data_IF_817177598851
#
_entry.id   IF_817177598851
#
_cell.length_a   1.000
_cell.length_b   1.000
_cell.length_c   1.000
_cell.angle_alpha   90.00
_cell.angle_beta   90.00
_cell.angle_gamma   90.00
#
_symmetry.space_group_name_H-M   'P 1'
#
loop_
_entity.id
_entity.type
_entity.pdbx_description
1 polymer ?
#
# COMPACT_ATOMS: atom_id res chain seq x y z
N UNK A 1 -8.64 1.51 10.89
CA UNK A 1 -6.71 1.11 10.52
C UNK A 1 -6.68 1.18 9.19
N UNK A 2 -5.65 0.57 8.38
CA UNK A 2 -5.32 0.39 7.57
C UNK A 2 -5.33 -1.20 7.16
N UNK A 3 -6.04 -1.68 5.94
CA UNK A 3 -6.40 -2.81 5.45
C UNK A 3 -5.29 -3.45 4.13
N UNK A 4 -5.21 -2.37 3.42
CA UNK A 4 -4.84 -2.81 1.92
C UNK A 4 -4.00 -1.27 1.96
N UNK A 5 -2.88 -1.47 0.95
CA UNK A 5 -2.78 -0.80 -0.78
C UNK A 5 -3.21 -1.55 -1.49
N UNK A 6 -3.35 -0.74 -2.01
CA UNK A 6 -3.66 -1.05 -3.77
C UNK A 6 -2.73 -0.26 -4.65
N UNK A 7 -1.79 -1.31 -5.62
CA UNK A 7 -1.10 -0.14 -6.72
C UNK A 7 -1.52 -0.46 -7.97
N UNK A 8 -1.90 0.17 -9.06
CA UNK A 8 -2.30 -0.09 -10.43
C UNK A 8 -0.52 -0.34 -10.62
N UNK A 9 -0.39 -1.12 -11.94
CA UNK A 9 0.41 -2.11 -11.80
C UNK A 9 1.01 -2.54 -13.25
N UNK A 10 2.06 -2.16 -14.24
CA UNK A 10 1.87 -2.52 -15.80
C UNK A 10 2.78 -4.41 -15.51
N UNK A 11 3.41 -5.11 -14.18
CA UNK A 11 3.29 -6.13 -13.81
C UNK A 11 3.41 -6.23 -12.37
N UNK A 12 2.17 -6.71 -12.43
CA UNK A 12 1.36 -7.43 -11.08
C UNK A 12 2.02 -8.64 -10.97
N UNK A 13 2.70 -9.78 -11.54
CA UNK A 13 3.16 -11.08 -11.26
C UNK A 13 4.54 -10.56 -10.53
N UNK A 14 5.84 -9.46 -11.42
CA UNK A 14 6.40 -9.39 -10.20
C UNK A 14 6.89 -8.65 -9.48
N UNK A 15 5.40 -7.57 -9.26
CA UNK A 15 5.46 -7.09 -7.76
C UNK A 15 5.00 -8.12 -6.93
N UNK A 16 4.40 -9.02 -7.34
CA UNK A 16 4.07 -10.40 -6.16
C UNK A 16 5.28 -11.32 -5.97
N UNK A 17 6.04 -11.67 -6.86
CA UNK A 17 7.26 -12.46 -6.79
C UNK A 17 8.07 -11.53 -5.61
N UNK A 18 8.51 -10.17 -6.23
CA UNK A 18 8.99 -9.54 -4.87
C UNK A 18 8.76 -9.93 -3.79
N UNK A 19 7.29 -9.27 -3.23
CA UNK A 19 6.42 -9.12 -1.84
C UNK A 19 6.80 -10.29 -1.07
N UNK A 20 6.49 -11.54 -1.96
CA UNK A 20 6.68 -13.10 -1.26
C UNK A 20 7.87 -13.10 -0.91
N UNK A 21 9.00 -13.43 -1.78
CA UNK A 21 10.68 -12.99 -1.92
C UNK A 21 11.37 -12.38 -0.68
N UNK A 22 11.12 -10.78 -0.51
CA UNK A 22 11.91 -10.43 -0.02
C UNK A 22 11.26 -9.82 1.12
N UNK A 23 9.93 -9.56 1.41
CA UNK A 23 8.81 -9.17 2.59
C UNK A 23 8.10 -10.10 2.96
N UNK A 24 7.91 -11.59 3.21
CA UNK A 24 7.75 -12.21 3.81
C UNK A 24 6.20 -12.48 3.70
N UNK A 25 5.55 -11.84 2.35
CA UNK A 25 3.92 -11.84 1.89
C UNK A 25 4.26 -13.42 1.75
N UNK A 26 2.78 -13.78 2.21
CA UNK A 26 1.58 -15.04 1.19
C UNK A 26 0.92 -15.11 0.55
N UNK A 27 0.99 -15.16 -0.86
CA UNK A 27 0.39 -15.22 -1.81
C UNK A 27 -1.90 -15.30 -2.01
N UNK A 28 -2.59 -14.51 -1.72
CA UNK A 28 -3.86 -14.62 -1.52
C UNK A 28 -4.66 -14.81 -2.92
N UNK A 29 -5.41 -16.24 -3.13
CA UNK A 29 -6.11 -15.98 -4.41
C UNK A 29 -7.19 -14.71 -4.31
N UNK A 30 -7.24 -13.55 -5.56
CA UNK A 30 -8.17 -12.73 -5.62
C UNK A 30 -9.47 -13.37 -5.85
N UNK A 31 -10.64 -12.86 -5.60
CA UNK A 31 -11.77 -13.49 -5.23
C UNK A 31 -12.71 -12.62 -6.63
N UNK A 32 -12.92 -12.00 -7.11
CA UNK A 32 -13.80 -11.03 -8.61
C UNK A 32 -13.15 -11.96 -9.65
N UNK A 33 -14.90 -12.30 -9.85
CA UNK A 33 -14.94 -12.76 -11.48
C UNK A 33 -14.26 -12.46 -12.59
N UNK A 34 -13.57 -12.52 -13.41
CA UNK A 34 -12.76 -11.70 -14.31
C UNK A 34 -11.59 -11.26 -14.01
N UNK A 35 -11.00 -11.43 -12.79
CA UNK A 35 -9.36 -11.19 -12.51
C UNK A 35 -8.80 -12.29 -13.04
N UNK A 36 -7.42 -11.89 -13.46
CA UNK A 36 -6.48 -12.86 -13.50
C UNK A 36 -6.96 -13.20 -15.02
N UNK A 37 -7.54 -12.71 -15.96
CA UNK A 37 -8.39 -13.24 -17.46
C UNK A 37 -8.33 -11.91 -18.10
N UNK A 38 -9.74 -11.53 -18.72
CA UNK A 38 -10.07 -10.57 -19.76
C UNK A 38 -9.90 -9.26 -19.05
N UNK A 39 -10.24 -8.96 -17.84
CA UNK A 39 -10.41 -7.38 -17.50
C UNK A 39 -9.34 -7.02 -16.87
N UNK A 40 -8.85 -7.55 -15.83
CA UNK A 40 -7.43 -7.40 -15.82
C UNK A 40 -6.56 -8.74 -15.18
N UNK A 41 -5.19 -8.46 -14.71
CA UNK A 41 -4.52 -8.83 -13.78
C UNK A 41 -4.34 -8.84 -12.46
N UNK A 42 -4.73 -9.51 -11.51
CA UNK A 42 -4.73 -9.01 -10.07
C UNK A 42 -3.92 -10.20 -9.20
N UNK A 43 -3.15 -9.52 -9.25
CA UNK A 43 -2.17 -10.44 -7.71
C UNK A 43 -2.43 -9.63 -6.01
N UNK A 44 -2.79 -10.47 -5.33
CA UNK A 44 -2.94 -9.81 -3.95
C UNK A 44 -1.76 -10.76 -3.19
N UNK A 45 -1.51 -10.21 -2.06
CA UNK A 45 -0.42 -10.87 -1.05
C UNK A 45 -1.22 -10.30 0.31
N UNK A 46 -0.82 -11.05 1.18
CA UNK A 46 -0.91 -11.23 2.67
C UNK A 46 -0.22 -11.08 3.24
N UNK A 47 0.06 -10.03 4.51
CA UNK A 47 1.65 -10.07 5.33
C UNK A 47 1.00 -10.93 6.74
N UNK A 48 1.26 -12.12 7.04
CA UNK A 48 0.66 -12.70 8.11
C UNK A 48 0.95 -12.38 9.41
N UNK A 49 0.34 -12.14 10.54
CA UNK A 49 0.72 -11.47 11.74
C UNK A 49 0.51 -10.15 12.04
N UNK A 50 -0.09 -9.89 10.96
CA UNK A 50 0.11 -7.61 11.03
C UNK A 50 -0.85 -7.75 11.59
N UNK A 51 -2.90 -8.35 11.08
CA UNK A 51 -3.78 -8.37 11.76
C UNK A 51 -4.29 -6.99 12.23
N UNK A 52 -3.99 -5.81 11.63
CA UNK A 52 -4.53 -4.56 12.20
C UNK A 52 -5.90 -4.21 12.33
N UNK A 53 -6.53 -5.13 11.61
CA UNK A 53 -8.15 -4.74 12.06
C UNK A 53 -8.80 -5.51 13.00
N UNK A 54 -9.85 -4.99 13.60
CA UNK A 54 -10.44 -5.99 14.60
C UNK A 54 -11.16 -7.26 13.87
N UNK A 55 -11.44 -6.98 12.53
CA UNK A 55 -11.91 -8.06 11.92
C UNK A 55 -10.72 -9.37 11.74
N UNK A 56 -9.47 -9.18 12.38
CA UNK A 56 -8.35 -9.98 12.26
C UNK A 56 -7.97 -10.61 10.41
N UNK A 57 -8.24 -9.58 10.30
CA UNK A 57 -7.51 -9.43 8.37
C UNK A 57 -5.97 -8.87 8.23
N UNK A 58 -5.48 -9.71 7.79
CA UNK A 58 -4.14 -9.80 7.92
C UNK A 58 -3.99 -7.96 6.62
N UNK A 59 -2.71 -7.17 7.02
CA UNK A 59 -2.61 -6.10 6.14
C UNK A 59 -2.29 -6.85 4.34
N UNK A 60 -2.79 -6.14 3.18
CA UNK A 60 -2.52 -6.76 2.14
C UNK A 60 -2.17 -5.91 0.94
N UNK A 61 -1.20 -6.28 -0.08
CA UNK A 61 -0.95 -5.19 -0.83
C UNK A 61 -1.36 -5.98 -2.21
N UNK A 62 -2.88 -5.36 -3.30
CA UNK A 62 -2.64 -5.66 -4.22
C UNK A 62 -2.32 -5.36 -5.57
N UNK A 63 -1.68 -5.22 -6.55
CA UNK A 63 -1.45 -5.08 -7.68
C UNK A 63 -2.45 -5.47 -8.59
N UNK A 64 -2.62 -4.33 -9.53
CA UNK A 64 -3.74 -4.54 -10.43
C UNK A 64 -3.05 -3.70 -11.56
N UNK A 65 -3.29 -4.80 -12.76
CA UNK A 65 -3.25 -4.03 -14.25
C UNK A 65 -4.81 -4.42 -15.02
N UNK A 66 -5.37 -3.08 -15.35
CA UNK A 66 -6.57 -3.21 -15.70
C UNK A 66 -6.29 -2.97 -17.25
N UNK A 67 -7.26 -3.68 -17.84
CA UNK A 67 -6.58 -4.07 -19.39
C UNK A 67 -8.19 -3.12 -20.07
N UNK A 68 -8.72 -2.72 -19.06
CA UNK A 68 -10.11 -1.80 -20.41
C UNK A 68 -10.83 -0.77 -19.49
N UNK A 69 -9.66 -0.23 -18.41
CA UNK A 69 -10.41 0.86 -17.35
C UNK A 69 -9.82 2.15 -18.15
N UNK A 70 -10.28 2.89 -18.34
CA UNK A 70 -9.58 4.43 -19.16
C UNK A 70 -8.24 5.28 -18.20
N UNK A 71 -7.31 5.23 -19.28
CA UNK A 71 -6.23 5.61 -18.98
C UNK A 71 -5.79 7.35 -19.15
N UNK A 72 -6.87 8.00 -19.43
CA UNK A 72 -6.39 8.97 -20.06
C UNK A 72 -5.20 9.14 -21.43
N UNK A 73 -4.52 10.15 -21.38
CA UNK A 73 -3.55 10.56 -22.40
C UNK A 73 -2.39 9.58 -21.75
N UNK A 74 -2.27 8.79 -20.86
CA UNK A 74 -0.89 8.24 -20.35
C UNK A 74 -1.36 6.73 -19.50
N UNK A 75 -1.00 5.72 -20.09
CA UNK A 75 -0.68 4.44 -19.71
C UNK A 75 -0.38 3.93 -18.52
N UNK A 76 -0.33 3.17 -17.68
CA UNK A 76 0.22 2.91 -16.28
C UNK A 76 1.76 2.21 -17.19
N UNK A 77 1.62 1.89 -17.72
CA UNK A 77 3.13 1.14 -18.17
C UNK A 77 3.91 2.79 -18.79
N UNK A 78 3.76 3.26 -19.32
CA UNK A 78 3.85 4.84 -19.38
C UNK A 78 4.45 5.65 -18.81
N UNK A 79 3.40 5.42 -17.47
CA UNK A 79 3.87 6.33 -16.54
C UNK A 79 5.03 5.49 -15.94
N UNK A 80 4.67 4.50 -15.42
CA UNK A 80 6.06 3.56 -14.42
C UNK A 80 7.20 3.52 -15.28
N UNK A 81 7.18 3.54 -16.69
CA UNK A 81 8.30 3.83 -17.30
C UNK A 81 9.22 5.35 -17.06
N UNK A 82 8.76 6.17 -17.29
CA UNK A 82 8.88 7.69 -16.66
C UNK A 82 9.36 7.88 -14.98
N UNK A 83 8.16 7.02 -14.39
CA UNK A 83 8.94 7.30 -12.92
C UNK A 83 10.30 6.32 -12.64
N UNK A 84 10.39 4.95 -13.89
CA UNK A 84 11.58 4.14 -12.98
C UNK A 84 12.91 4.92 -13.91
N UNK A 85 12.71 5.49 -15.03
CA UNK A 85 13.41 6.34 -15.69
C UNK A 85 14.12 8.01 -15.12
N UNK A 86 12.89 8.04 -14.34
CA UNK A 86 13.32 9.24 -12.69
C UNK A 86 13.96 8.78 -11.45
N UNK A 87 13.66 7.91 -11.42
CA UNK A 87 14.40 7.02 -9.83
C UNK A 87 15.36 6.46 -10.48
N UNK A 88 15.78 6.27 -11.49
CA UNK A 88 16.99 5.25 -12.04
C UNK A 88 17.38 4.44 -11.38
N UNK A 89 18.75 4.07 -11.30
CA UNK A 89 19.50 3.10 -10.70
C UNK A 89 20.01 3.37 -9.00
N UNK A 90 19.14 2.77 -8.01
CA UNK A 90 19.57 3.04 -6.69
C UNK A 90 20.78 2.57 -6.26
N UNK A 91 21.46 2.30 -6.63
CA UNK A 91 22.71 1.57 -6.19
C UNK A 91 24.01 2.68 -6.72
N UNK A 92 23.50 3.33 -7.71
CA UNK A 92 24.65 4.92 -8.28
C UNK A 92 24.68 5.41 -7.36
N UNK A 93 26.59 6.23 -7.47
CA UNK A 93 26.80 7.24 -6.92
C UNK A 93 26.21 8.72 -6.37
N UNK A 94 25.56 8.65 -7.71
CA UNK A 94 24.83 10.10 -7.54
C UNK A 94 23.06 9.94 -7.94
N UNK A 95 22.43 8.31 -7.40
CA UNK A 95 21.48 8.10 -7.21
C UNK A 95 20.69 8.98 -6.01
N UNK A 96 20.27 9.71 -6.99
CA UNK A 96 19.09 11.64 -6.26
C UNK A 96 17.91 10.58 -5.57
N UNK A 97 17.15 11.08 -4.88
CA UNK A 97 15.94 11.37 -4.08
C UNK A 97 15.14 12.24 -4.87
N UNK A 98 13.97 11.71 -5.98
CA UNK A 98 13.05 12.72 -6.61
C UNK A 98 11.86 12.48 -6.04
N UNK A 99 11.07 13.57 -6.66
CA UNK A 99 9.92 14.23 -5.83
C UNK A 99 8.79 13.16 -5.94
N UNK A 100 8.85 12.01 -6.86
CA UNK A 100 7.76 10.92 -6.69
C UNK A 100 8.16 9.40 -6.04
N UNK A 101 9.47 9.46 -5.52
CA UNK A 101 9.36 8.72 -4.61
C UNK A 101 8.65 8.85 -2.96
N UNK A 102 8.17 9.64 -2.96
CA UNK A 102 7.29 9.81 -2.45
C UNK A 102 5.91 9.32 -2.22
N UNK A 103 5.37 8.65 -3.11
CA UNK A 103 4.31 7.98 -3.59
C UNK A 103 4.99 6.63 -3.24
N UNK A 104 4.78 6.59 -1.94
CA UNK A 104 5.52 4.66 -1.25
C UNK A 104 4.56 4.49 -0.55
N UNK A 105 4.86 3.25 -0.06
CA UNK A 105 3.99 2.39 1.24
C UNK A 105 5.62 2.66 2.33
N UNK A 106 5.08 2.86 3.51
CA UNK A 106 6.34 2.56 4.44
C UNK A 106 6.27 1.04 5.08
N UNK A 107 6.95 0.48 5.17
CA UNK A 107 6.51 -0.99 6.05
C UNK A 107 8.10 -0.91 7.34
N UNK A 108 7.25 -1.48 8.46
CA UNK A 108 8.78 -1.46 9.23
C UNK A 108 8.68 -3.14 9.82
N UNK A 109 10.30 -2.98 9.68
CA UNK A 109 11.04 -4.59 10.05
C UNK A 109 11.96 -4.30 11.34
N UNK A 110 11.62 -5.52 11.94
CA UNK A 110 12.83 -5.86 13.20
C UNK A 110 13.82 -5.81 13.30
N UNK A 111 14.04 -5.97 11.95
CA UNK A 111 15.25 -6.63 11.45
C UNK A 111 15.71 -6.15 10.04
N UNK A 112 16.49 -5.00 9.24
CA UNK A 112 16.83 -4.81 8.18
C UNK A 112 17.68 -5.16 7.32
N UNK A 113 18.72 -5.71 8.30
CA UNK A 113 19.89 -6.74 7.51
C UNK A 113 19.16 -7.84 6.77
N UNK A 114 18.34 -8.88 7.54
CA UNK A 114 17.53 -9.99 6.55
C UNK A 114 17.04 -9.41 5.34
N UNK A 115 16.52 -8.42 5.28
CA UNK A 115 16.10 -7.92 4.05
C UNK A 115 16.85 -7.36 3.25
N UNK A 116 18.00 -6.56 3.16
CA UNK A 116 18.76 -5.83 2.99
C UNK A 116 20.22 -6.76 2.43
N UNK A 117 20.15 -8.14 3.22
CA UNK A 117 21.29 -9.09 2.31
C UNK A 117 20.58 -10.13 1.74
N UNK A 118 19.23 -10.12 1.18
CA UNK A 118 18.83 -11.11 0.11
C UNK A 118 18.97 -9.99 -1.06
N UNK A 119 18.19 -8.55 -0.79
CA UNK A 119 18.32 -7.65 -2.29
C UNK A 119 19.71 -7.85 -2.44
N UNK A 120 20.71 -7.06 -1.72
CA UNK A 120 21.82 -7.15 -1.82
C UNK A 120 22.62 -8.59 -2.77
N UNK A 121 22.52 -9.71 -2.36
CA UNK A 121 22.67 -10.99 -2.86
C UNK A 121 22.17 -11.14 -4.51
N UNK A 122 21.10 -11.10 -4.32
CA UNK A 122 20.50 -10.61 -5.74
C UNK A 122 20.48 -9.66 -6.94
N UNK A 123 21.13 -8.55 -6.39
CA UNK A 123 21.71 -7.51 -7.15
C UNK A 123 20.90 -6.39 -7.31
N UNK A 124 19.27 -6.28 -6.41
CA UNK A 124 18.81 -5.25 -6.31
C UNK A 124 18.78 -4.59 -5.93
N UNK A 125 19.02 -2.96 -6.41
CA UNK A 125 19.48 -2.07 -6.11
C UNK A 125 18.41 -1.62 -5.12
N UNK A 126 19.26 -0.99 -4.11
CA UNK A 126 18.12 0.20 -2.90
C UNK A 126 18.91 1.09 -2.40
N UNK A 127 18.22 2.25 -1.91
CA UNK A 127 19.09 3.50 -1.19
C UNK A 127 19.13 3.11 0.24
N UNK A 128 20.19 3.44 0.83
CA UNK A 128 19.62 2.73 2.27
C UNK A 128 20.44 4.96 3.16
N UNK A 129 19.29 4.85 4.07
CA UNK A 129 19.17 6.31 4.62
C UNK A 129 19.09 5.88 5.97
N UNK A 130 19.92 6.47 7.09
CA UNK A 130 19.64 6.42 8.54
C UNK A 130 18.59 7.98 8.77
N UNK A 131 17.91 7.68 10.41
CA UNK A 131 17.53 8.85 10.47
C UNK A 131 17.60 9.66 10.93
N UNK A 132 17.76 11.25 11.13
CA UNK A 132 17.93 12.01 11.91
C UNK A 132 18.51 11.79 12.88
N UNK A 133 18.33 11.78 14.43
CA UNK A 133 18.53 11.56 15.33
C UNK A 133 19.50 9.87 15.40
N UNK A 134 19.72 9.24 14.59
CA UNK A 134 20.43 8.02 14.21
C UNK A 134 19.63 6.60 14.53
N UNK A 135 18.84 6.88 15.36
CA UNK A 135 18.11 5.83 15.89
C UNK A 135 17.37 4.89 15.00
N UNK A 136 17.30 5.31 13.62
CA UNK A 136 16.68 4.40 13.06
C UNK A 136 17.49 4.49 11.86
N UNK A 137 17.19 3.37 10.44
CA UNK A 137 17.59 3.23 9.33
C UNK A 137 16.34 2.46 8.42
N UNK A 138 16.21 3.33 7.18
CA UNK A 138 15.15 2.71 6.47
C UNK A 138 16.46 2.33 4.74
N UNK A 139 15.40 1.42 4.21
CA UNK A 139 16.24 1.07 3.00
C UNK A 139 15.02 1.50 1.92
N UNK A 140 15.37 2.37 0.64
CA UNK A 140 13.91 2.71 -0.03
C UNK A 140 14.71 1.01 -1.56
N UNK A 141 13.41 0.76 -1.82
CA UNK A 141 13.98 0.25 -3.10
C UNK A 141 12.31 -0.32 -3.57
N UNK A 142 12.74 -0.12 -5.10
CA UNK A 142 11.65 -0.36 -6.58
C UNK A 142 11.13 -1.53 -6.06
N UNK A 143 10.02 -1.84 -6.54
CA UNK A 143 9.19 -3.59 -7.10
C UNK A 143 9.47 -3.49 -8.26
N UNK A 144 9.27 -4.41 -9.11
CA UNK A 144 8.98 -3.64 -10.80
C UNK A 144 7.75 -2.62 -10.89
N UNK A 145 8.37 -2.08 -12.06
CA UNK A 145 7.67 -1.46 -12.23
C UNK A 145 7.56 0.23 -11.38
N UNK A 146 8.91 0.97 -10.57
CA UNK A 146 8.29 1.76 -10.63
C UNK A 146 7.33 2.12 -9.24
N UNK A 147 6.75 1.07 -8.40
CA UNK A 147 6.20 0.79 -6.94
C UNK A 147 7.32 1.08 -6.06
N UNK A 148 7.84 1.75 -5.44
CA UNK A 148 8.81 1.91 -4.34
C UNK A 148 8.29 1.93 -3.27
N UNK A 149 8.81 1.04 -1.91
CA UNK A 149 8.46 0.97 -0.95
C UNK A 149 9.75 1.20 0.02
N UNK A 150 9.42 1.71 0.82
CA UNK A 150 10.31 2.13 2.66
C UNK A 150 10.47 1.18 3.69
N UNK A 151 11.38 0.46 3.41
CA UNK A 151 11.31 -0.20 5.02
C UNK A 151 12.44 0.26 6.04
N UNK A 152 11.50 0.68 7.21
CA UNK A 152 12.24 1.47 8.71
C UNK A 152 12.52 0.24 9.33
N UNK A 153 13.99 0.56 10.23
CA UNK A 153 13.81 -0.46 11.16
C UNK A 153 15.36 0.12 12.14
N UNK A 154 15.42 -0.51 12.89
CA UNK A 154 16.18 0.08 14.47
C UNK A 154 17.91 0.08 14.04
N UNK A 155 18.26 -1.35 13.10
CA UNK A 155 19.31 -1.16 12.91
C UNK A 155 19.62 -1.13 11.61
N UNK A 156 20.59 -0.76 10.85
CA UNK A 156 20.94 -1.69 9.66
C UNK A 156 22.73 -1.86 9.19
N UNK A 157 22.77 -2.64 8.87
CA UNK A 157 24.60 -2.75 8.81
C UNK A 157 25.20 -3.77 7.94
N UNK A 158 24.37 -4.63 7.00
CA UNK A 158 24.78 -5.18 5.47
C UNK A 158 25.05 -4.27 4.67
N UNK A 159 24.21 -3.01 4.87
CA UNK A 159 24.48 -1.71 3.79
C UNK A 159 25.09 -0.32 5.08
N UNK A 160 26.01 0.24 4.68
CA UNK A 160 26.26 1.56 5.08
C UNK A 160 25.27 2.62 4.97
N UNK A 161 24.07 3.26 5.57
CA UNK A 161 23.00 4.16 5.51
C UNK A 161 23.81 5.59 5.42
N UNK A 162 23.31 6.38 4.62
CA UNK A 162 23.47 7.74 4.50
C UNK A 162 22.73 8.62 5.38
N UNK A 163 23.19 9.14 6.07
CA UNK A 163 22.68 10.37 6.82
C UNK A 163 21.54 10.69 5.96
N UNK A 164 20.47 10.64 5.98
CA UNK A 164 18.81 11.33 5.45
C UNK A 164 19.09 12.70 5.15
N UNK A 165 18.69 13.78 4.28
CA UNK A 165 18.93 15.06 3.79
C UNK A 165 17.94 15.19 2.86
N UNK A 166 16.64 15.40 2.68
CA UNK A 166 15.44 15.70 1.75
C UNK A 166 16.14 17.04 0.86
N UNK A 167 16.66 17.62 1.22
CA UNK A 167 17.08 19.56 0.86
C UNK A 167 18.48 19.11 -0.13
N UNK A 168 19.52 17.94 0.10
CA UNK A 168 20.59 18.30 -0.43
C UNK A 168 21.01 17.54 -1.18
N UNK A 169 22.72 17.56 -1.47
CA UNK A 169 23.41 17.38 -3.28
C UNK A 169 23.12 15.24 -2.63
N UNK A 170 22.70 15.01 -4.11
CA UNK A 170 23.26 13.64 -4.27
C UNK A 170 24.37 13.24 -3.87
N UNK A 171 23.97 12.47 -2.60
CA UNK A 171 25.23 11.48 -1.75
C UNK A 171 25.62 10.57 -2.27
N UNK A 172 27.05 10.08 -1.89
CA UNK A 172 27.84 8.72 -1.90
C UNK A 172 27.32 7.51 -2.23
N UNK A 173 27.87 6.60 -3.20
CA UNK A 173 26.83 5.35 -3.46
C UNK A 173 27.49 4.74 -1.93
N UNK A 174 26.50 3.37 -2.12
CA UNK A 174 26.19 2.95 -1.30
C UNK A 174 27.54 1.78 -0.75
N UNK A 175 27.61 2.01 0.29
CA UNK A 175 28.97 0.84 0.72
C UNK A 175 27.85 -0.47 1.48
N UNK A 176 28.82 -1.67 0.44
CA UNK A 176 28.18 -2.88 0.91
C UNK A 176 29.18 -3.73 1.64
N UNK A 177 28.67 -4.42 2.53
CA UNK A 177 29.56 -5.21 3.36
C UNK A 177 29.05 -6.71 2.81
N UNK A 178 29.72 -6.93 1.94
CA UNK A 178 29.05 -8.30 0.96
C UNK A 178 29.55 -9.29 1.57
N UNK A 179 30.38 -9.64 2.61
CA UNK A 179 31.09 -10.91 3.41
C UNK A 179 29.84 -10.72 4.65
N UNK A 180 29.40 -9.62 5.12
CA UNK A 180 28.62 -9.71 6.04
C UNK A 180 26.67 -10.10 5.35
N UNK A 181 26.31 -9.47 4.31
CA UNK A 181 25.41 -9.88 3.72
C UNK A 181 25.17 -11.52 3.04
N UNK A 182 26.37 -12.21 2.80
CA UNK A 182 26.25 -13.61 2.31
C UNK A 182 26.28 -14.27 3.46
N UNK A 183 26.80 -13.46 4.91
CA UNK A 183 26.38 -14.41 6.49
C UNK A 183 24.83 -14.91 6.63
N UNK A 184 24.16 -13.61 6.45
CA UNK A 184 23.09 -12.97 7.11
C UNK A 184 22.19 -14.39 5.81
N UNK A 185 22.66 -13.86 4.93
CA UNK A 185 21.43 -15.44 3.99
C UNK A 185 21.76 -16.13 4.38
N UNK A 186 22.89 -16.72 4.73
CA UNK A 186 23.21 -18.56 5.05
C UNK A 186 22.54 -18.49 6.12
N UNK A 187 22.55 -17.79 7.31
CA UNK A 187 22.04 -18.07 8.16
C UNK A 187 20.87 -18.19 7.97
N UNK A 188 20.01 -17.51 7.93
CA UNK A 188 18.14 -17.07 7.63
C UNK A 188 17.95 -18.30 6.84
N UNK A 189 18.72 -19.22 5.71
CA UNK A 189 18.56 -20.24 5.00
C UNK A 189 18.76 -21.45 5.87
N UNK A 190 18.94 -21.39 7.19
CA UNK A 190 19.33 -22.76 7.88
C UNK A 190 18.02 -22.60 8.91
N UNK A 191 17.48 -21.46 9.20
CA UNK A 191 16.39 -21.19 10.32
C UNK A 191 15.00 -21.87 9.14
N UNK A 192 15.18 -22.07 7.97
CA UNK A 192 13.75 -22.47 7.07
C UNK A 192 14.18 -23.89 7.39
N UNK A 193 15.57 -24.37 6.94
CA UNK A 193 15.27 -26.04 6.63
C UNK A 193 15.18 -26.91 7.88
N UNK A 194 14.84 -26.57 9.60
CA UNK A 194 14.60 -27.11 10.58
C UNK A 194 13.34 -27.16 10.59
N UNK A 195 12.35 -26.37 9.68
CA UNK A 195 10.89 -26.58 10.19
C UNK A 195 10.16 -26.89 8.30
N UNK A 196 11.34 -27.55 7.45
CA UNK A 196 10.63 -28.14 6.27
C UNK A 196 10.40 -29.66 6.25
N UNK A 197 9.74 -30.06 7.25
CA UNK A 197 9.01 -31.34 7.55
C UNK A 197 7.88 -31.39 6.63
N UNK A 198 7.86 -31.95 5.44
CA UNK A 198 6.87 -32.87 4.65
C UNK A 198 5.28 -31.87 4.60
N UNK A 199 5.59 -30.76 3.55
CA UNK A 199 4.00 -30.55 3.48
C UNK A 199 4.23 -30.67 1.75
N UNK A 200 4.26 -31.65 1.52
CA UNK A 200 3.24 -32.16 0.03
C UNK A 200 1.78 -31.86 0.06
N UNK A 201 1.86 -30.73 -0.98
CA UNK A 201 0.35 -30.13 -1.61
C UNK A 201 -0.76 -30.61 -0.89
N UNK A 202 -1.47 -30.02 0.16
CA UNK A 202 -2.68 -29.53 0.31
C UNK A 202 -2.93 -28.51 0.08
N UNK A 203 -3.71 -27.95 -1.18
CA UNK A 203 -4.51 -27.46 -1.68
C UNK A 203 -5.63 -27.14 -0.17
N UNK A 204 -5.39 -25.98 0.71
CA UNK A 204 -6.49 -25.58 1.59
C UNK A 204 -7.36 -24.69 0.90
N UNK A 205 -8.37 -25.37 0.16
CA UNK A 205 -9.18 -24.33 -0.57
C UNK A 205 -9.60 -23.60 1.21
N UNK A 206 -9.31 -22.80 1.42
CA UNK A 206 -10.20 -21.80 1.72
C UNK A 206 -11.48 -21.78 0.72
N UNK A 207 -12.03 -22.06 1.35
CA UNK A 207 -13.79 -21.88 0.69
C UNK A 207 -13.66 -20.67 1.67
N UNK A 208 -14.51 -19.20 0.95
CA UNK A 208 -14.59 -18.57 1.31
C UNK A 208 -16.07 -18.59 1.74
N UNK A 209 -16.59 -19.44 2.88
CA UNK A 209 -17.17 -19.75 3.32
C UNK A 209 -17.20 -18.28 4.40
N UNK A 210 -17.35 -17.03 3.84
CA UNK A 210 -18.04 -15.85 4.67
C UNK A 210 -19.64 -15.68 4.66
N UNK A 211 -20.05 -17.28 5.31
CA UNK A 211 -21.29 -16.76 5.21
C UNK A 211 -21.76 -16.30 6.30
N UNK A 212 -21.84 -14.90 6.49
CA UNK A 212 -23.03 -14.30 7.28
C UNK A 212 -24.14 -14.77 7.40
N UNK A 213 -24.66 -15.43 8.24
CA UNK A 213 -25.60 -16.00 7.83
C UNK A 213 -27.03 -15.23 8.72
N UNK A 214 -27.97 -15.27 8.19
CA UNK A 214 -29.12 -15.25 8.19
C UNK A 214 -29.61 -15.56 9.49
N UNK A 215 -30.27 -15.11 10.25
CA UNK A 215 -30.55 -15.32 11.70
C UNK A 215 -31.88 -15.98 11.79
N UNK A 216 -31.17 -17.64 11.70
CA UNK A 216 -32.59 -18.08 12.07
C UNK A 216 -32.07 -19.83 12.92
N UNK A 217 -32.40 -20.07 14.22
CA UNK A 217 -31.86 -20.32 15.27
C UNK A 217 -32.68 -21.32 14.82
N UNK A 218 -31.92 -22.85 14.77
CA UNK A 218 -31.78 -24.01 14.56
C UNK A 218 -31.19 -24.96 15.60
N UNK A 219 -31.44 -25.00 16.62
CA UNK A 219 -30.68 -26.04 18.09
C UNK A 219 -30.73 -27.64 17.66
N UNK A 220 -29.37 -27.77 16.84
CA UNK A 220 -29.36 -29.73 17.02
C UNK A 220 -28.10 -29.81 17.53
N UNK A 221 -28.15 -30.33 18.52
CA UNK A 221 -27.17 -30.91 19.27
C UNK A 221 -26.19 -32.03 18.71
N UNK A 222 -24.82 -32.50 18.60
CA UNK A 222 -24.03 -33.78 18.45
C UNK A 222 -22.72 -33.35 18.40
N UNK A 223 -21.94 -33.69 18.87
CA UNK A 223 -21.47 -35.32 19.01
C UNK A 223 -19.94 -35.43 18.92
N UNK A 224 -19.31 -35.89 19.97
CA UNK A 224 -18.21 -35.35 20.47
C UNK A 224 -16.70 -36.13 19.31
N UNK A 225 -15.78 -35.15 19.04
CA UNK A 225 -14.29 -35.43 18.67
C UNK A 225 -13.60 -35.25 19.61
N UNK A 226 -12.75 -36.19 20.23
CA UNK A 226 -11.62 -35.92 20.99
C UNK A 226 -10.25 -36.03 19.96
N UNK A 227 -10.03 -34.62 19.76
CA UNK A 227 -8.64 -35.45 18.27
C UNK A 227 -7.47 -34.40 18.71
N UNK A 228 -6.71 -34.73 19.22
CA UNK A 228 -4.90 -35.02 18.80
C UNK A 228 -4.75 -33.34 19.33
N UNK A 229 -3.63 -33.26 20.55
CA UNK A 229 -3.15 -32.01 20.40
C UNK A 229 -1.97 -32.33 19.19
N UNK A 230 -2.54 -32.10 18.11
CA UNK A 230 -1.54 -31.41 17.49
C UNK A 230 -0.33 -29.85 17.47
N UNK A 231 0.54 -30.17 17.42
CA UNK A 231 1.37 -29.41 18.10
C UNK A 231 1.10 -27.66 16.93
N UNK A 232 0.73 -26.76 17.30
CA UNK A 232 -0.06 -26.00 16.18
C UNK A 232 1.58 -25.45 15.56
N UNK A 233 2.12 -25.72 14.37
CA UNK A 233 3.11 -25.08 13.91
C UNK A 233 3.03 -23.92 13.93
N UNK A 234 4.66 -23.36 14.33
CA UNK A 234 4.41 -21.80 14.74
C UNK A 234 4.43 -20.83 13.54
N UNK A 235 2.64 -20.35 13.45
CA UNK A 235 2.72 -19.05 12.35
C UNK A 235 4.04 -18.32 11.80
N UNK A 236 4.88 -18.41 10.76
CA UNK A 236 5.79 -17.52 10.44
C UNK A 236 4.86 -16.13 10.57
N UNK A 237 5.43 -14.97 11.23
CA UNK A 237 5.20 -13.92 11.33
C UNK A 237 6.45 -13.28 10.35
N UNK A 238 4.87 -12.40 9.60
CA UNK A 238 5.96 -11.38 8.16
C UNK A 238 7.21 -10.84 8.72
N UNK A 239 8.06 -10.66 8.11
CA UNK A 239 9.28 -9.67 8.62
C UNK A 239 9.01 -7.91 8.96
N UNK A 240 7.86 -8.22 8.21
CA UNK A 240 7.78 -6.36 8.09
C UNK A 240 5.58 -6.37 8.58
N UNK A 241 5.47 -4.93 8.79
CA UNK A 241 4.50 -4.62 9.23
C UNK A 241 4.08 -3.29 8.29
N UNK A 242 2.88 -2.59 8.25
CA UNK A 242 2.40 -1.88 7.63
C UNK A 242 2.63 -0.77 8.41
N UNK A 243 3.14 0.82 8.60
CA UNK A 243 3.91 1.66 9.05
C UNK A 243 2.71 3.02 8.63
N UNK A 244 2.90 3.71 7.10
CA UNK A 244 2.35 4.85 6.23
C UNK A 244 2.15 4.48 5.20
N UNK A 245 1.12 5.27 5.05
CA UNK A 245 1.60 5.77 3.29
C UNK A 245 1.46 6.81 2.92
N UNK A 246 2.49 7.37 1.93
CA UNK A 246 3.33 8.62 1.69
C UNK A 246 2.88 9.40 0.31
N UNK A 247 2.24 10.28 -0.07
CA UNK A 247 1.94 10.81 -1.64
C UNK A 247 2.58 11.97 -1.54
N UNK A 248 3.49 12.28 -2.72
CA UNK A 248 3.63 13.32 -2.87
C UNK A 248 2.47 14.76 -3.47
N UNK A 249 2.59 15.33 -2.98
CA UNK A 249 1.44 16.73 -2.87
C UNK A 249 2.04 18.16 -3.47
N UNK A 250 1.25 18.84 -4.28
CA UNK A 250 1.52 20.41 -4.07
C UNK A 250 0.50 20.87 -3.30
N UNK A 251 -0.17 20.38 -2.50
CA UNK A 251 -1.41 20.99 -1.73
C UNK A 251 -1.30 20.13 -0.37
N UNK A 252 -0.26 19.55 0.50
CA UNK A 252 -0.09 18.54 1.44
C UNK A 252 -1.15 18.91 2.64
N UNK A 253 -0.92 20.43 2.31
CA UNK A 253 -2.02 20.86 4.08
C UNK A 253 -3.25 20.61 3.46
N UNK A 254 -3.95 20.43 2.55
CA UNK A 254 -5.29 20.84 2.02
C UNK A 254 -5.53 19.11 2.22
N UNK A 255 -5.16 18.61 1.74
CA UNK A 255 -4.60 16.76 1.73
C UNK A 255 -4.84 16.78 3.13
N UNK A 256 -4.47 16.69 3.93
CA UNK A 256 -4.27 16.04 5.53
C UNK A 256 -5.46 16.87 6.14
N UNK A 257 -5.87 18.09 6.01
CA UNK A 257 -6.87 18.96 6.35
C UNK A 257 -8.72 17.84 6.21
N UNK A 258 -8.16 17.73 5.02
CA UNK A 258 -9.73 16.81 4.00
C UNK A 258 -9.75 15.50 4.63
N UNK A 259 -8.04 14.69 4.91
CA UNK A 259 -8.71 13.59 5.41
C UNK A 259 -8.66 13.34 7.00
N UNK A 260 -8.06 14.59 7.74
CA UNK A 260 -8.71 14.26 9.18
C UNK A 260 -10.31 14.80 9.07
N UNK A 261 -10.47 15.54 8.16
CA UNK A 261 -12.00 15.82 8.59
C UNK A 261 -12.86 14.95 8.29
N UNK A 262 -12.56 14.39 7.05
CA UNK A 262 -13.26 13.18 6.23
C UNK A 262 -13.50 11.60 7.08
N UNK A 263 -12.41 11.43 7.51
CA UNK A 263 -12.16 10.33 7.86
C UNK A 263 -11.29 9.95 9.47
N UNK A 264 -12.18 10.97 10.03
CA UNK A 264 -12.03 11.36 11.97
C UNK A 264 -10.48 10.97 11.96
N UNK A 265 -9.24 11.11 11.65
CA UNK A 265 -8.14 11.44 11.76
C UNK A 265 -7.52 12.32 12.68
N UNK A 266 -6.96 12.34 13.75
CA UNK A 266 -5.71 13.02 14.14
C UNK A 266 -4.28 13.87 13.19
N UNK A 267 -4.68 15.06 13.27
CA UNK A 267 -3.46 15.87 12.87
C UNK A 267 -2.41 15.77 13.30
N UNK A 268 -1.37 15.25 13.03
CA UNK A 268 0.47 15.05 13.72
C UNK A 268 1.18 15.78 13.19
N UNK A 269 2.55 15.89 13.21
CA UNK A 269 3.51 16.68 13.20
C UNK A 269 4.36 15.56 12.46
N UNK A 270 4.50 15.58 11.30
CA UNK A 270 5.59 14.57 10.84
C UNK A 270 6.84 14.34 11.52
N UNK A 271 6.83 14.04 12.71
CA UNK A 271 7.63 14.59 13.75
C UNK A 271 8.78 13.89 14.03
N UNK A 272 9.54 12.46 13.27
CA UNK A 272 10.87 11.65 13.78
C UNK A 272 11.42 11.33 12.32
N UNK A 273 10.84 10.86 10.86
CA UNK A 273 11.61 10.62 9.75
C UNK A 273 12.16 11.89 8.95
N UNK A 274 11.25 12.41 8.98
CA UNK A 274 11.57 13.97 8.35
C UNK A 274 12.59 15.06 9.10
N UNK A 275 13.43 15.13 9.13
CA UNK A 275 14.85 15.90 9.68
C UNK A 275 14.28 17.21 9.43
N UNK A 276 13.37 17.85 10.84
CA UNK A 276 12.95 18.93 11.16
C UNK A 276 12.20 19.58 10.31
N UNK A 277 11.00 19.12 9.81
CA UNK A 277 9.55 19.58 9.37
C UNK A 277 9.49 20.45 8.29
N UNK A 278 8.47 21.33 7.93
CA UNK A 278 8.41 22.56 6.98
C UNK A 278 9.39 23.67 6.67
N UNK A 279 10.24 23.48 6.22
CA UNK A 279 11.28 24.16 5.63
C UNK A 279 11.22 25.17 4.90
N UNK A 280 12.06 25.71 3.81
CA UNK A 280 12.03 26.41 2.35
C UNK A 280 12.23 24.98 1.49
N UNK A 281 12.35 23.58 1.48
CA UNK A 281 12.53 22.34 0.46
C UNK A 281 11.57 21.41 0.79
N UNK A 282 10.71 21.28 1.85
CA UNK A 282 9.78 20.24 2.14
C UNK A 282 8.55 21.09 2.94
N UNK A 283 7.10 20.53 2.34
CA UNK A 283 6.04 20.78 3.50
C UNK A 283 6.03 19.60 3.53
N UNK A 284 5.24 18.93 4.84
CA UNK A 284 5.18 17.35 4.99
C UNK A 284 3.76 18.04 6.34
N UNK A 285 2.86 17.00 5.74
CA UNK A 285 1.59 17.13 6.45
C UNK A 285 0.95 15.80 6.90
N UNK A 286 0.65 15.34 7.88
CA UNK A 286 0.16 13.83 8.31
C UNK A 286 -0.96 13.77 9.30
N UNK A 287 -1.59 12.54 8.79
CA UNK A 287 -2.84 12.61 9.75
C UNK A 287 -2.65 10.85 10.26
N UNK A 288 -2.99 10.84 11.25
CA UNK A 288 -2.41 9.71 12.41
C UNK A 288 -3.87 8.98 12.54
N UNK A 289 -4.15 7.66 12.29
CA UNK A 289 -4.87 6.72 13.76
C UNK A 289 -4.30 5.89 14.33
N UNK A 290 -4.13 5.53 15.83
CA UNK A 290 -4.45 4.93 16.98
C UNK A 290 -5.48 4.16 17.12
N UNK A 291 -5.08 2.76 16.98
CA UNK A 291 -6.02 1.77 17.31
C UNK A 291 -6.23 1.41 18.79
N UNK A 292 -7.96 1.73 19.46
CA UNK A 292 -8.22 1.67 20.66
C UNK A 292 -7.84 0.42 21.20
N UNK A 293 -7.26 -0.53 20.66
CA UNK A 293 -7.05 -1.69 21.28
C UNK A 293 -5.84 -2.46 21.10
N UNK A 294 -4.76 -1.35 20.45
CA UNK A 294 -3.78 -2.02 20.32
C UNK A 294 -2.56 -0.65 20.41
N UNK A 295 -1.02 -1.17 20.90
CA UNK A 295 0.06 0.76 20.71
C UNK A 295 -0.06 0.59 19.25
N UNK A 296 -0.46 0.00 18.37
CA UNK A 296 -0.73 -0.21 16.75
C UNK A 296 -1.23 1.60 16.20
N UNK A 297 -0.50 2.41 15.69
CA UNK A 297 -0.66 3.51 14.48
C UNK A 297 -0.80 3.50 13.33
N UNK A 298 -1.52 4.15 12.11
CA UNK A 298 -0.91 4.12 11.28
C UNK A 298 -1.26 5.54 10.91
N UNK A 299 -0.34 5.86 9.76
CA UNK A 299 -0.09 7.39 9.22
C UNK A 299 -0.26 7.65 7.65
N UNK A 300 -0.98 8.58 7.37
CA UNK A 300 -1.15 8.98 5.76
C UNK A 300 0.08 9.89 5.95
N UNK A 301 0.64 10.86 4.63
CA UNK A 301 1.78 11.73 4.70
C UNK A 301 1.77 12.07 3.34
N UNK A 302 1.19 13.93 3.15
CA UNK A 302 1.52 13.85 2.19
C UNK A 302 2.80 15.11 1.96
N UNK A 303 3.27 14.74 1.27
CA UNK A 303 4.77 15.89 0.82
C UNK A 303 5.02 16.47 -0.32
N UNK A 304 5.35 18.03 -0.65
CA UNK A 304 6.04 18.86 -1.37
C UNK A 304 7.06 18.76 -1.15
N UNK A 305 7.82 18.83 -2.20
CA UNK A 305 9.80 18.95 -2.21
C UNK A 305 10.11 19.69 -3.68
N UNK A 306 9.49 20.61 -3.76
CA UNK A 306 9.77 21.45 -5.00
C UNK A 306 11.06 21.52 -5.29
N UNK A 307 12.35 21.44 -4.91
CA UNK A 307 13.32 21.14 -5.28
C UNK A 307 13.65 19.90 -5.57
N UNK A 308 13.13 19.10 -5.26
CA UNK A 308 13.45 17.83 -5.68
C UNK A 308 13.23 17.49 -7.43
N UNK A 309 13.92 17.09 -7.70
CA UNK A 309 14.08 15.91 -9.21
C UNK A 309 12.26 15.61 -9.49
N UNK A 310 12.07 16.13 -10.36
CA UNK A 310 10.47 15.72 -10.66
C UNK A 310 10.64 15.15 -12.06
N UNK A 311 11.36 14.65 -13.53
CA UNK A 311 11.43 14.19 -14.45
C UNK A 311 10.28 15.35 -15.35
N UNK A 312 9.94 14.71 -16.32
CA UNK A 312 9.15 14.72 -17.74
C UNK A 312 7.62 15.35 -16.96
N UNK A 313 7.51 15.26 -16.41
CA UNK A 313 5.80 15.31 -15.44
C UNK A 313 6.02 15.80 -14.34
N UNK A 314 5.96 17.07 -14.52
CA UNK A 314 5.77 18.14 -13.03
C UNK A 314 4.58 18.06 -12.15
N UNK A 315 4.73 17.42 -11.00
CA UNK A 315 3.73 17.15 -10.09
C UNK A 315 2.39 17.54 -9.90
N UNK A 316 2.66 19.35 -10.50
CA UNK A 316 1.26 20.17 -10.02
C UNK A 316 0.69 19.39 -11.96
N UNK A 317 1.41 18.74 -13.05
CA UNK A 317 0.86 18.66 -13.91
C UNK A 317 0.27 17.02 -14.00
N UNK A 318 0.84 16.08 -13.26
CA UNK A 318 0.28 15.00 -12.87
C UNK A 318 -0.94 14.71 -11.69
N UNK A 319 -0.78 15.91 -10.87
CA UNK A 319 -1.80 15.89 -9.82
C UNK A 319 -3.31 16.87 -10.86
N UNK A 320 -3.22 17.60 -11.92
CA UNK A 320 -4.13 18.08 -12.68
C UNK A 320 -4.94 16.75 -13.46
N UNK A 321 -3.55 16.52 -14.03
CA UNK A 321 -4.18 15.34 -15.01
C UNK A 321 -4.97 14.01 -14.11
N UNK A 322 -4.67 13.92 -12.66
CA UNK A 322 -5.33 12.46 -11.94
C UNK A 322 -6.43 13.30 -12.26
N UNK A 323 -7.02 14.46 -11.45
CA UNK A 323 -8.37 15.33 -11.40
C UNK A 323 -9.23 15.31 -12.92
N UNK A 324 -8.41 15.47 -13.63
CA UNK A 324 -9.60 15.56 -15.08
C UNK A 324 -9.77 14.08 -15.47
N UNK A 325 -8.70 12.87 -15.00
CA UNK A 325 -9.39 11.54 -15.50
C UNK A 325 -10.54 11.43 -14.93
N UNK A 326 -10.24 10.97 -13.54
CA UNK A 326 -10.99 11.12 -12.12
C UNK A 326 -12.54 11.74 -12.85
N UNK A 327 -12.05 12.61 -12.91
CA UNK A 327 -13.70 13.72 -13.37
C UNK A 327 -15.03 13.77 -12.18
N UNK A 328 -15.83 13.56 -11.99
CA UNK A 328 -16.96 13.50 -11.40
C UNK A 328 -17.62 12.60 -10.50
N UNK A 329 -16.63 11.42 -9.35
CA UNK A 329 -16.96 10.85 -8.93
C UNK A 329 -18.38 9.99 -8.60
N UNK A 330 -19.10 11.03 -8.27
CA UNK A 330 -20.69 10.71 -7.87
C UNK A 330 -21.39 10.05 -9.61
N UNK A 331 -20.74 10.40 -10.99
CA UNK A 331 -20.89 9.53 -11.93
C UNK A 331 -20.81 8.17 -11.59
N UNK A 332 -19.78 7.78 -10.97
CA UNK A 332 -19.66 6.09 -10.87
C UNK A 332 -18.69 5.72 -11.27
N UNK A 333 -17.57 6.31 -12.06
CA UNK A 333 -16.09 6.33 -12.84
C UNK A 333 -14.92 5.74 -12.02
N UNK A 334 -14.49 4.66 -12.74
CA UNK A 334 -13.74 4.18 -12.36
C UNK A 334 -12.45 3.89 -13.57
N UNK A 335 -11.14 4.64 -13.34
CA UNK A 335 -10.49 4.78 -13.99
C UNK A 335 -9.03 3.82 -13.30
N UNK A 336 -7.63 3.34 -14.20
CA UNK A 336 -6.95 2.27 -13.65
C UNK A 336 -5.93 3.27 -12.74
N UNK A 337 -6.40 4.48 -12.68
CA UNK A 337 -5.45 5.39 -11.83
C UNK A 337 -5.96 5.00 -10.27
N UNK A 338 -7.06 4.81 -10.28
CA UNK A 338 -7.53 4.55 -8.81
C UNK A 338 -6.97 3.62 -8.30
N UNK A 339 -6.24 2.44 -8.95
CA UNK A 339 -6.11 1.69 -8.13
C UNK A 339 -4.78 1.81 -7.25
N UNK A 340 -4.38 3.33 -7.35
CA UNK A 340 -2.97 3.51 -6.55
C UNK A 340 -3.70 4.20 -5.43
N UNK A 341 -3.99 3.44 -4.70
CA UNK A 341 -4.80 4.06 -3.03
C UNK A 341 -4.40 3.12 -1.94
N UNK A 342 -4.40 3.68 -0.92
CA UNK A 342 -4.61 3.37 0.60
C UNK A 342 -6.50 2.86 0.72
N UNK A 343 -6.40 1.95 1.29
CA UNK A 343 -7.85 1.34 2.10
C UNK A 343 -7.76 1.41 3.22
N UNK A 344 -8.80 2.31 4.33
CA UNK A 344 -8.78 2.07 5.78
C UNK A 344 -10.04 1.48 5.97
N UNK A 345 -10.19 1.27 6.98
CA UNK A 345 -11.59 0.25 7.45
C UNK A 345 -12.13 1.01 8.82
N UNK A 346 -13.44 0.79 8.50
CA UNK A 346 -14.18 1.25 9.61
C UNK A 346 -15.29 0.88 9.63
N UNK A 347 -15.80 0.76 11.28
CA UNK A 347 -16.98 -0.30 11.82
C UNK A 347 -18.18 0.57 10.74
N UNK A 348 -18.39 1.75 11.01
CA UNK A 348 -19.93 2.25 10.24
C UNK A 348 -19.08 3.45 9.14
N UNK A 349 -19.90 3.64 8.52
CA UNK A 349 -19.55 4.23 6.89
C UNK A 349 -20.41 5.49 6.99
N UNK A 350 -22.08 5.66 7.85
CA UNK A 350 -22.77 6.59 7.75
C UNK A 350 -22.59 8.02 8.20
N UNK A 351 -21.05 8.21 8.80
CA UNK A 351 -20.45 9.02 9.93
C UNK A 351 -19.50 9.60 8.22
N UNK A 352 -18.85 8.97 7.33
CA UNK A 352 -18.00 9.30 6.44
C UNK A 352 -19.51 9.82 5.55
N UNK A 353 -19.94 9.32 4.98
CA UNK A 353 -21.05 9.76 3.82
C UNK A 353 -21.93 11.05 4.34
N UNK A 354 -22.41 11.09 6.03
CA UNK A 354 -22.38 12.08 6.25
C UNK A 354 -21.67 13.60 6.11
N UNK A 355 -20.46 13.27 6.57
CA UNK A 355 -19.76 14.59 6.46
C UNK A 355 -19.55 14.32 4.80
N UNK A 356 -19.06 13.71 3.84
CA UNK A 356 -18.90 14.00 2.12
C UNK A 356 -20.33 14.73 1.58
N UNK A 357 -21.82 14.04 2.20
CA UNK A 357 -22.97 15.35 1.79
C UNK A 357 -22.71 16.14 2.13
N UNK A 358 -22.30 16.42 3.45
CA UNK A 358 -22.46 18.00 4.20
C UNK A 358 -21.52 18.96 3.39
N UNK A 359 -20.54 18.43 2.87
CA UNK A 359 -19.82 19.20 1.86
C UNK A 359 -19.68 19.25 0.62
N UNK A 360 -20.88 18.52 -0.22
CA UNK A 360 -20.91 18.41 -1.57
C UNK A 360 -19.97 17.67 -2.26
N UNK A 361 -19.22 16.84 -1.32
CA UNK A 361 -18.10 15.83 -1.78
C UNK A 361 -18.26 14.70 -2.84
N UNK A 362 -17.64 14.88 -3.78
CA UNK A 362 -17.93 13.49 -4.73
C UNK A 362 -17.42 12.62 -4.29
N UNK A 363 -18.07 11.24 -4.71
CA UNK A 363 -17.86 9.75 -3.70
C UNK A 363 -18.70 9.12 -4.91
N UNK A 364 -18.01 7.73 -4.93
CA UNK A 364 -19.08 6.36 -4.77
C UNK A 364 -18.80 5.55 -4.23
N UNK A 365 -19.96 4.54 -4.36
CA UNK A 365 -19.35 3.37 -3.02
C UNK A 365 -19.76 2.02 -4.20
N UNK A 366 -19.34 1.08 -3.46
CA UNK A 366 -19.44 -0.59 -4.18
C UNK A 366 -19.68 -1.14 -3.03
N UNK A 367 -20.30 -2.00 -3.53
CA UNK A 367 -20.70 -3.24 -2.10
C UNK A 367 -19.93 -4.20 -2.54
N UNK A 368 -19.27 -4.20 -1.02
CA UNK A 368 -17.77 -5.53 -0.57
C UNK A 368 -18.39 -6.54 0.45
N UNK A 369 -18.20 -7.88 0.33
CA UNK A 369 -18.44 -8.92 1.15
C UNK A 369 -19.60 -8.65 2.28
N UNK A 370 -20.78 -9.04 1.61
CA UNK A 370 -22.02 -8.96 2.29
C UNK A 370 -22.74 -7.26 2.46
N UNK A 371 -22.86 -7.18 3.96
CA UNK A 371 -23.30 -5.56 3.68
C UNK A 371 -22.67 -4.49 3.72
N UNK A 372 -21.44 -4.73 3.21
CA UNK A 372 -19.90 -4.01 3.74
C UNK A 372 -19.99 -3.07 2.29
N UNK A 373 -19.54 -2.16 2.53
CA UNK A 373 -19.54 -1.15 1.17
C UNK A 373 -17.75 -0.38 1.34
N UNK A 374 -17.33 -0.45 0.03
CA UNK A 374 -16.23 0.53 -0.51
C UNK A 374 -16.74 1.66 -0.38
N UNK A 375 -15.93 2.78 0.16
CA UNK A 375 -16.54 4.20 -0.33
C UNK A 375 -15.07 4.75 -0.85
N UNK A 376 -15.49 5.39 -2.33
CA UNK A 376 -13.88 5.79 -3.38
C UNK A 376 -14.08 7.01 -3.20
N UNK A 377 -13.25 7.75 -2.76
CA UNK A 377 -13.18 9.59 -2.84
C UNK A 377 -11.81 9.96 -3.35
N UNK A 378 -11.84 11.42 -3.89
CA UNK A 378 -11.02 11.95 -4.15
C UNK A 378 -10.06 12.82 -3.54
N UNK A 379 -8.80 13.02 -3.07
CA UNK A 379 -8.44 13.88 -2.07
C UNK A 379 -8.45 15.53 -3.00
N UNK A 380 -7.62 16.59 -2.59
CA UNK A 380 -7.72 17.88 -2.62
C UNK A 380 -6.20 17.61 -4.11
N UNK A 381 -5.28 16.77 -4.16
CA UNK A 381 -3.87 16.25 -5.11
C UNK A 381 -4.64 15.33 -6.18
N UNK A 382 -6.00 14.97 -5.87
CA UNK A 382 -6.48 13.68 -7.14
C UNK A 382 -6.08 12.62 -6.70
N UNK A 383 -5.78 12.10 -5.64
CA UNK A 383 -5.81 10.82 -5.01
C UNK A 383 -6.69 10.38 -4.55
N UNK A 384 -6.77 9.16 -5.00
CA UNK A 384 -7.92 8.14 -4.41
C UNK A 384 -7.31 7.79 -2.86
N UNK A 385 -8.35 7.53 -2.35
CA UNK A 385 -8.81 6.71 -1.28
C UNK A 385 -9.95 5.67 -0.97
N UNK A 386 -9.87 4.57 -0.44
CA UNK A 386 -10.51 3.59 0.07
C UNK A 386 -10.76 3.91 1.20
N UNK A 387 -12.46 3.66 1.81
CA UNK A 387 -12.76 3.58 2.81
C UNK A 387 -14.04 1.63 2.48
N UNK A 388 -13.03 0.68 3.48
CA UNK A 388 -13.98 -0.14 3.80
C UNK A 388 -14.92 -0.16 4.95
N UNK A 389 -16.53 0.00 5.13
CA UNK A 389 -17.34 0.17 6.10
C UNK A 389 -17.75 -0.70 6.15
N UNK A 390 -17.83 -1.49 7.37
CA UNK A 390 -18.53 -2.75 7.81
C UNK A 390 -20.06 -2.69 7.69
N UNK A 391 -20.28 -1.40 8.12
CA UNK A 391 -22.07 -1.37 8.56
C UNK A 391 -22.13 0.19 7.07
N UNK A 392 -23.13 -0.06 6.72
CA UNK A 392 -23.47 1.60 6.00
C UNK A 392 -25.37 1.40 5.77
N UNK A 393 -25.69 2.39 6.11
CA UNK A 393 -26.99 2.24 6.15
C UNK A 393 -27.29 3.67 5.15
N UNK A 394 -27.34 4.43 5.19
CA UNK A 394 -27.59 5.52 4.15
C UNK A 394 -27.38 5.72 3.20
N UNK A 395 -27.27 4.56 2.34
CA UNK A 395 -27.20 4.15 1.01
C UNK A 395 -28.05 2.71 0.84
N UNK A 396 -28.96 2.75 0.25
CA UNK A 396 -29.20 0.70 -0.09
C UNK A 396 -29.18 0.68 -1.67
N UNK A 397 -28.91 1.64 -2.19
CA UNK A 397 -28.89 0.96 -3.64
C UNK A 397 -27.32 0.66 -4.07
N UNK A 398 -26.25 0.18 -3.52
CA UNK A 398 -24.64 0.15 -3.66
C UNK A 398 -24.45 -1.17 -4.40
N UNK A 399 -24.04 -0.37 -6.00
CA UNK A 399 -23.80 -1.43 -6.76
C UNK A 399 -22.98 -2.49 -6.23
N UNK A 400 -22.78 -3.82 -6.31
CA UNK A 400 -22.13 -4.82 -5.98
C UNK A 400 -20.43 -4.31 -7.12
N UNK A 401 -19.68 -4.67 -6.49
CA UNK A 401 -18.21 -4.57 -7.62
C UNK A 401 -18.67 -5.72 -8.80
N UNK A 402 -18.26 -5.03 -10.10
CA UNK A 402 -17.82 -5.45 -11.22
C UNK A 402 -17.04 -4.97 -11.67
N UNK A 403 -15.62 -5.48 -12.05
CA UNK A 403 -14.26 -5.78 -12.29
C UNK A 403 -14.25 -5.89 -14.02
N UNK A 404 -15.73 -6.65 -15.06
CA UNK A 404 -15.78 -6.57 -15.97
C UNK A 404 -16.80 -5.89 -16.55
N UNK A 405 -17.37 -5.15 -15.54
CA UNK A 405 -18.84 -4.42 -16.25
C UNK A 405 -18.36 -3.26 -17.37
N UNK A 406 -19.29 -3.39 -18.08
CA UNK A 406 -19.23 -1.84 -18.94
C UNK A 406 -18.62 -0.71 -17.84
N UNK A 407 -17.84 0.20 -18.27
CA UNK A 407 -17.51 1.50 -17.88
C UNK A 407 -19.00 2.10 -17.75
N UNK A 408 -19.40 2.68 -17.01
CA UNK A 408 -20.85 3.09 -17.20
C UNK A 408 -21.04 4.19 -18.34
N UNK A 409 -21.21 4.44 -19.64
CA UNK A 409 -20.93 5.10 -20.44
C UNK A 409 -21.74 6.01 -21.01
N UNK A 410 -21.37 7.46 -20.50
CA UNK A 410 -22.28 8.36 -20.70
C UNK A 410 -21.43 9.83 -21.11
N UNK A 411 -20.69 10.05 -20.49
CA UNK A 411 -19.61 11.17 -20.89
C UNK A 411 -18.25 11.41 -20.30
N UNK A 412 -16.98 10.55 -21.55
CA UNK A 412 -16.22 10.60 -21.52
C UNK A 412 -16.25 12.47 -22.11
N UNK A 413 -15.72 13.64 -22.02
CA UNK A 413 -15.37 14.53 -22.87
C UNK A 413 -14.06 14.00 -23.53
N UNK A 414 -14.52 14.41 -24.81
CA UNK A 414 -13.17 14.56 -25.51
C UNK A 414 -11.91 15.17 -24.89
N UNK A 415 -11.20 15.02 -24.74
CA UNK A 415 -9.70 15.73 -24.09
C UNK A 415 -9.10 16.23 -25.34
N UNK A 416 -8.77 17.21 -25.42
CA UNK A 416 -8.29 18.36 -26.75
C UNK A 416 -7.04 18.55 -26.36
#
# INVERSE_FOLDING_TARGET
MPYKMTFASADPEGALAFSLKYLGASETPQPHTGGNGRCALIKWCTFPGTKPTALGIDYQFHFVKGYHRPNGSMTIDEFEDQMAALHGDFSRADATYDQYMDFHVTLAADDLDVIAAKLVADGVPLLARKSPDGASASIFVEMPHAIVLEIVGPSLSVVTPVAWSRCGAPKRPLQVDVRKARRVVAASARDTSTHAGSHSGGYFGYASEYNFGDGSVHSGVNGGVNGGNGTVAAVRKSPVRPLRAVYASTVPKEAADFVAWAFAGERVRPQSFLDGGNDSCVDAQAVRWTSATSDSSYELVWIHSPKLPQGKLPLDKYEAYLRALHGNLSKNIYDEYMDNHVALIFGDGDDVVRRLDARGVPFFMRGQYGEGADIFVEGPGGQIYELLCLHQTLRSDIPTWNLCGPLLATDTPALA
#
